data_IF_484085765594
#
_entry.id   IF_484085765594
#
_cell.length_a   1.000
_cell.length_b   1.000
_cell.length_c   1.000
_cell.angle_alpha   90.00
_cell.angle_beta   90.00
_cell.angle_gamma   90.00
#
_symmetry.space_group_name_H-M   'P 1'
#
loop_
_entity.id
_entity.type
_entity.pdbx_description
1 polymer ?
#
# COMPACT_ATOMS: atom_id res chain seq x y z
N UNK A 1 7.31 11.23 -4.27
CA UNK A 1 8.34 12.50 -4.20
C UNK A 1 9.32 12.08 -5.87
N UNK A 2 8.68 13.02 -6.70
CA UNK A 2 9.86 12.64 -8.26
C UNK A 2 10.67 12.78 -8.04
N UNK A 3 11.55 11.78 -8.12
CA UNK A 3 13.17 12.45 -9.49
C UNK A 3 12.43 13.42 -10.18
N UNK A 4 13.29 14.49 -10.01
CA UNK A 4 12.36 15.42 -10.87
C UNK A 4 13.36 15.40 -12.25
N UNK A 5 12.50 15.25 -13.14
CA UNK A 5 13.34 15.28 -14.67
C UNK A 5 14.12 16.26 -14.59
N UNK A 6 14.03 17.40 -14.35
CA UNK A 6 14.96 18.60 -14.68
C UNK A 6 16.22 18.29 -14.18
N UNK A 7 16.54 17.60 -12.80
CA UNK A 7 17.63 16.89 -12.79
C UNK A 7 18.70 16.74 -13.81
N UNK A 8 17.74 15.48 -14.63
CA UNK A 8 18.69 15.29 -15.28
C UNK A 8 18.91 15.66 -16.66
N UNK A 9 18.25 16.78 -16.80
CA UNK A 9 18.37 17.62 -18.24
C UNK A 9 19.09 18.81 -17.88
N UNK A 10 19.76 19.34 -16.46
CA UNK A 10 20.19 20.31 -15.58
C UNK A 10 21.67 20.59 -16.71
N UNK A 11 22.59 19.41 -16.80
CA UNK A 11 23.42 19.17 -17.28
C UNK A 11 23.39 18.96 -18.93
N UNK A 12 22.82 18.31 -19.33
CA UNK A 12 22.46 18.01 -21.05
C UNK A 12 21.60 19.60 -21.46
N UNK A 13 21.03 20.05 -20.98
CA UNK A 13 20.71 21.39 -21.33
C UNK A 13 21.71 22.33 -21.79
N UNK A 14 22.99 22.44 -20.96
CA UNK A 14 24.17 22.93 -21.61
C UNK A 14 24.60 22.35 -23.01
N UNK A 15 24.66 20.89 -23.51
CA UNK A 15 24.61 20.59 -24.32
C UNK A 15 23.55 20.07 -25.41
N UNK A 16 22.48 20.48 -25.36
CA UNK A 16 21.22 20.41 -26.74
C UNK A 16 20.22 21.07 -26.18
N UNK A 17 20.03 21.65 -26.77
CA UNK A 17 18.73 22.36 -27.48
C UNK A 17 17.26 21.88 -26.82
N UNK A 18 17.63 20.33 -27.06
CA UNK A 18 15.88 19.96 -26.87
C UNK A 18 16.36 20.28 -25.04
N UNK A 19 16.79 19.34 -24.11
CA UNK A 19 17.27 19.48 -22.96
C UNK A 19 16.77 21.15 -22.04
N UNK A 20 17.33 21.84 -23.18
CA UNK A 20 17.03 23.84 -22.59
C UNK A 20 15.55 23.68 -22.65
N UNK A 21 14.73 23.81 -23.61
CA UNK A 21 13.55 24.07 -23.82
C UNK A 21 12.59 23.17 -22.90
N UNK A 22 12.69 21.96 -22.69
CA UNK A 22 12.09 20.55 -21.80
C UNK A 22 12.22 21.37 -20.21
N UNK A 23 13.85 22.07 -19.74
CA UNK A 23 14.00 22.97 -18.64
C UNK A 23 13.34 24.33 -18.43
N UNK A 24 13.19 24.73 -19.86
CA UNK A 24 12.07 26.17 -19.85
C UNK A 24 10.74 26.03 -19.89
N UNK A 25 10.41 25.03 -19.63
CA UNK A 25 8.93 24.29 -19.36
C UNK A 25 8.00 24.54 -20.92
N UNK A 26 8.71 24.43 -22.05
CA UNK A 26 8.59 24.28 -23.37
C UNK A 26 8.31 22.50 -23.70
N UNK A 27 7.64 22.16 -23.12
CA UNK A 27 7.72 20.36 -23.47
C UNK A 27 7.37 20.32 -24.80
N UNK A 28 6.38 20.65 -25.66
CA UNK A 28 6.34 20.64 -26.85
C UNK A 28 7.43 20.79 -27.78
N UNK A 29 8.34 22.12 -27.93
CA UNK A 29 9.42 22.03 -28.83
C UNK A 29 10.62 21.10 -28.26
N UNK A 30 10.52 20.87 -27.23
CA UNK A 30 11.89 20.24 -26.45
C UNK A 30 11.50 18.45 -27.00
N UNK A 31 10.26 18.30 -27.34
CA UNK A 31 9.63 16.77 -27.99
C UNK A 31 10.23 16.91 -29.59
N UNK A 32 9.83 17.77 -29.98
CA UNK A 32 9.66 17.92 -31.60
C UNK A 32 11.48 18.17 -31.83
N UNK A 33 12.27 18.49 -30.94
CA UNK A 33 13.88 18.43 -31.05
C UNK A 33 14.29 16.93 -30.83
N UNK A 34 13.34 16.44 -29.37
CA UNK A 34 14.42 14.82 -29.38
C UNK A 34 14.09 13.54 -30.60
N UNK A 35 12.12 14.36 -30.97
CA UNK A 35 12.46 13.36 -31.79
C UNK A 35 13.49 13.04 -33.40
N UNK A 36 13.39 14.57 -33.44
CA UNK A 36 14.06 15.54 -34.96
C UNK A 36 15.65 14.54 -34.33
N UNK A 37 16.39 14.40 -33.37
CA UNK A 37 17.57 13.57 -33.11
C UNK A 37 17.20 12.39 -32.78
N UNK A 38 16.19 11.52 -33.09
CA UNK A 38 15.73 10.46 -32.64
C UNK A 38 16.29 10.12 -31.38
N UNK A 39 15.90 10.93 -29.99
CA UNK A 39 16.72 10.80 -28.59
C UNK A 39 14.69 10.42 -28.13
N UNK A 40 14.84 8.86 -28.29
CA UNK A 40 13.38 8.27 -27.88
C UNK A 40 13.38 8.47 -25.88
N UNK A 41 14.48 8.42 -25.64
CA UNK A 41 14.33 9.14 -23.88
C UNK A 41 13.90 10.34 -23.30
N UNK A 42 14.55 11.17 -24.30
CA UNK A 42 14.09 12.73 -24.29
C UNK A 42 12.42 12.72 -24.68
N UNK A 43 12.46 11.96 -25.79
CA UNK A 43 11.05 12.23 -26.35
C UNK A 43 10.29 12.35 -25.13
N UNK A 44 10.08 10.54 -24.32
CA UNK A 44 9.71 9.61 -23.51
C UNK A 44 9.60 11.05 -22.21
N UNK A 45 10.66 11.48 -21.84
CA UNK A 45 10.27 12.83 -20.66
C UNK A 45 9.41 13.74 -20.95
N UNK A 46 9.49 14.50 -22.45
CA UNK A 46 8.45 15.44 -22.65
C UNK A 46 7.17 15.09 -22.68
N UNK A 47 7.13 13.76 -23.38
CA UNK A 47 5.72 13.01 -23.12
C UNK A 47 5.00 13.06 -21.91
N UNK A 48 6.33 12.69 -21.04
CA UNK A 48 5.84 12.89 -19.46
C UNK A 48 5.24 14.24 -18.78
N UNK A 49 5.77 14.76 -19.19
CA UNK A 49 5.78 16.41 -18.92
C UNK A 49 4.36 16.99 -19.79
N UNK A 50 3.99 16.09 -20.58
CA UNK A 50 2.60 16.77 -21.39
C UNK A 50 1.29 15.56 -20.94
N UNK A 51 1.56 14.89 -19.75
CA UNK A 51 0.87 14.18 -19.71
C UNK A 51 0.13 13.16 -20.42
N UNK A 52 1.27 12.38 -21.58
CA UNK A 52 0.79 11.51 -22.43
C UNK A 52 1.46 10.56 -21.72
N UNK A 53 1.30 10.08 -20.96
CA UNK A 53 1.47 8.26 -20.42
C UNK A 53 2.50 7.45 -21.67
N UNK A 54 0.60 7.41 -21.81
CA UNK A 54 1.18 6.10 -22.78
C UNK A 54 2.01 6.16 -24.37
N UNK A 55 2.15 7.45 -24.50
CA UNK A 55 3.27 7.66 -25.28
C UNK A 55 4.44 7.76 -25.17
N UNK A 56 4.37 7.98 -23.56
CA UNK A 56 5.89 7.89 -23.02
C UNK A 56 6.24 6.38 -22.98
N UNK A 57 5.64 5.75 -22.34
CA UNK A 57 5.48 4.33 -22.32
C UNK A 57 6.37 3.41 -23.53
N UNK A 58 5.58 3.99 -25.10
CA UNK A 58 6.16 3.35 -26.17
C UNK A 58 7.48 3.96 -26.66
N UNK A 59 7.71 5.09 -26.11
CA UNK A 59 9.29 5.34 -26.43
C UNK A 59 9.97 5.02 -25.48
N UNK A 60 9.76 4.98 -23.90
CA UNK A 60 10.92 3.65 -23.51
C UNK A 60 10.63 2.36 -23.55
N UNK A 61 9.90 1.53 -24.40
CA UNK A 61 10.36 0.51 -24.61
C UNK A 61 10.77 0.24 -25.85
N UNK A 62 10.83 1.55 -26.72
CA UNK A 62 11.42 1.63 -27.86
C UNK A 62 12.74 1.96 -27.49
N UNK A 63 13.04 2.59 -26.53
CA UNK A 63 14.55 2.99 -26.37
C UNK A 63 15.74 1.76 -26.17
N UNK A 64 14.84 0.25 -25.95
CA UNK A 64 15.49 -0.61 -25.44
C UNK A 64 16.56 -1.02 -25.06
N UNK A 65 17.16 -1.63 -24.05
CA UNK A 65 18.63 -1.42 -23.59
C UNK A 65 18.45 -1.88 -21.93
N UNK A 66 19.77 -2.57 -21.68
CA UNK A 66 19.92 -2.46 -20.40
C UNK A 66 20.37 -1.18 -19.84
N UNK A 67 19.76 -0.04 -19.87
CA UNK A 67 19.89 1.12 -19.43
C UNK A 67 19.14 1.25 -17.93
N UNK A 68 19.79 1.94 -17.15
CA UNK A 68 18.64 2.14 -15.60
C UNK A 68 18.38 3.44 -15.68
N UNK A 69 18.70 4.48 -17.02
CA UNK A 69 17.83 5.62 -17.21
C UNK A 69 16.68 5.57 -17.83
N UNK A 70 16.29 4.56 -18.55
CA UNK A 70 15.60 3.89 -19.55
C UNK A 70 14.22 3.11 -18.75
N UNK A 71 15.21 2.55 -17.64
CA UNK A 71 14.27 1.64 -16.89
C UNK A 71 13.31 2.49 -15.83
N UNK A 72 14.18 3.37 -15.15
CA UNK A 72 13.87 4.52 -14.59
C UNK A 72 12.60 5.66 -14.81
N UNK A 73 12.97 5.74 -16.23
CA UNK A 73 12.09 6.52 -17.31
C UNK A 73 10.39 5.42 -17.18
N UNK A 74 10.45 4.90 -17.57
CA UNK A 74 9.28 3.81 -17.98
C UNK A 74 8.56 3.75 -16.78
N UNK A 75 9.49 2.89 -15.30
CA UNK A 75 8.80 2.86 -14.48
C UNK A 75 7.63 4.15 -13.78
N UNK A 76 8.32 5.23 -14.08
CA UNK A 76 7.99 6.49 -13.69
C UNK A 76 6.30 6.60 -14.86
N UNK A 77 6.78 6.19 -16.02
CA UNK A 77 5.78 5.93 -17.15
C UNK A 77 4.53 5.32 -16.58
N UNK A 78 4.51 4.05 -16.34
CA UNK A 78 3.60 3.11 -15.44
C UNK A 78 3.09 3.39 -14.23
N UNK A 79 3.28 4.34 -13.24
CA UNK A 79 3.30 4.38 -12.22
C UNK A 79 2.05 6.00 -12.77
N UNK A 80 2.42 6.53 -13.46
CA UNK A 80 1.58 7.48 -13.36
C UNK A 80 -0.27 7.53 -14.73
N UNK A 81 0.44 5.88 -15.25
CA UNK A 81 -0.39 5.44 -16.36
C UNK A 81 -1.34 4.84 -15.35
N UNK A 82 -1.41 4.78 -13.84
CA UNK A 82 -1.84 3.70 -12.95
C UNK A 82 -1.83 2.56 -12.93
N UNK A 83 0.00 1.99 -13.05
CA UNK A 83 0.31 0.36 -13.27
C UNK A 83 1.53 0.31 -12.43
N UNK A 84 1.57 0.28 -11.29
CA UNK A 84 2.61 0.43 -10.23
C UNK A 84 3.07 -0.83 -10.36
N UNK A 85 2.24 -1.82 -10.22
CA UNK A 85 2.96 -3.08 -10.19
C UNK A 85 3.89 -3.70 -11.44
N UNK A 86 3.42 -3.43 -12.73
CA UNK A 86 4.29 -3.45 -13.92
C UNK A 86 5.73 -1.89 -13.53
N UNK A 87 5.51 -1.15 -12.64
CA UNK A 87 7.20 -0.25 -12.49
C UNK A 87 7.67 -0.95 -11.06
N UNK A 88 6.95 -1.73 -10.41
CA UNK A 88 7.43 -2.46 -9.34
C UNK A 88 8.77 -4.05 -10.44
N UNK A 89 8.10 -4.67 -10.55
CA UNK A 89 8.65 -5.74 -11.98
C UNK A 89 9.88 -5.31 -12.42
N UNK A 90 9.60 -4.16 -13.51
CA UNK A 90 10.50 -3.36 -14.15
C UNK A 90 11.70 -3.39 -13.21
N UNK A 91 11.69 -2.33 -12.16
CA UNK A 91 12.46 -2.05 -10.91
C UNK A 91 13.01 -3.01 -10.06
N UNK A 92 12.74 -3.72 -9.97
CA UNK A 92 12.94 -5.36 -10.03
C UNK A 92 14.47 -5.89 -10.38
N UNK A 93 13.92 -5.98 -11.46
CA UNK A 93 15.02 -6.28 -12.87
C UNK A 93 16.09 -5.67 -13.07
N UNK A 94 15.68 -4.33 -13.17
CA UNK A 94 16.60 -3.23 -12.91
C UNK A 94 17.77 -3.09 -11.81
N UNK A 95 17.27 -4.00 -10.45
CA UNK A 95 18.00 -3.81 -9.08
C UNK A 95 18.55 -5.17 -9.19
N UNK A 96 18.33 -6.15 -10.13
CA UNK A 96 19.08 -7.34 -10.07
C UNK A 96 20.23 -7.09 -11.08
N UNK A 97 20.08 -6.25 -12.42
CA UNK A 97 21.52 -5.73 -13.11
C UNK A 97 22.37 -4.58 -12.22
N UNK A 98 21.94 -4.43 -11.60
CA UNK A 98 22.75 -3.21 -10.54
C UNK A 98 22.43 -2.98 -9.33
N UNK A 99 23.01 -4.24 -8.37
CA UNK A 99 22.34 -4.20 -7.33
C UNK A 99 23.34 -3.68 -6.33
N UNK A 100 22.31 -2.65 -5.14
CA UNK A 100 22.91 -1.54 -4.41
C UNK A 100 22.74 -0.35 -5.25
N UNK A 101 22.48 -0.07 -6.21
CA UNK A 101 21.79 1.17 -6.79
C UNK A 101 20.85 1.94 -6.15
N UNK A 102 21.32 2.85 -5.78
CA UNK A 102 20.32 3.54 -4.59
C UNK A 102 19.02 4.81 -5.85
N UNK A 103 19.22 4.88 -7.35
CA UNK A 103 18.27 5.24 -7.78
C UNK A 103 17.08 4.02 -8.09
N UNK A 104 17.73 2.58 -8.27
CA UNK A 104 16.47 1.89 -8.58
C UNK A 104 16.16 1.73 -7.56
N UNK A 105 16.30 1.66 -6.01
CA UNK A 105 16.57 1.49 -4.64
C UNK A 105 14.89 2.43 -4.43
N UNK A 106 15.50 3.76 -4.74
CA UNK A 106 14.50 4.75 -5.03
C UNK A 106 13.15 4.06 -5.59
N UNK A 107 13.09 4.42 -6.98
CA UNK A 107 11.91 4.15 -7.78
C UNK A 107 11.86 2.99 -7.60
N UNK A 108 12.02 1.82 -6.87
CA UNK A 108 11.17 0.52 -6.50
C UNK A 108 10.36 0.86 -5.50
N UNK A 109 10.84 1.52 -4.68
CA UNK A 109 9.66 2.06 -3.48
C UNK A 109 8.68 2.82 -3.49
N UNK A 110 9.33 3.96 -4.53
CA UNK A 110 7.85 4.84 -4.79
C UNK A 110 7.08 3.68 -5.16
N UNK A 111 7.44 3.04 -6.40
CA UNK A 111 6.14 1.82 -6.92
C UNK A 111 5.33 1.41 -6.26
N UNK A 112 6.61 0.65 -5.17
CA UNK A 112 6.02 -0.40 -4.07
C UNK A 112 4.70 0.47 -3.17
N UNK A 113 5.21 1.62 -3.04
CA UNK A 113 3.99 2.77 -1.90
C UNK A 113 2.70 3.03 -2.90
N UNK A 114 3.10 3.54 -4.18
CA UNK A 114 1.93 3.48 -5.08
C UNK A 114 1.03 2.34 -5.56
N UNK A 115 1.89 1.67 -5.09
CA UNK A 115 0.58 -0.15 -5.10
C UNK A 115 0.03 -0.31 -4.16
N UNK A 116 0.62 -0.24 -2.80
CA UNK A 116 -0.17 -0.03 -1.27
C UNK A 116 -1.46 1.24 -1.58
N UNK A 117 -0.99 2.16 -2.24
CA UNK A 117 -2.34 3.44 -2.41
C UNK A 117 -3.60 3.05 -3.30
N UNK A 118 -3.32 2.62 -4.35
CA UNK A 118 -3.57 1.72 -5.35
C UNK A 118 -4.51 0.52 -4.95
N UNK A 119 -4.02 -0.17 -3.86
CA UNK A 119 -4.54 -1.29 -3.78
C UNK A 119 -5.71 -0.69 -2.66
N UNK A 120 -5.66 0.21 -2.18
CA UNK A 120 -6.46 1.17 -0.72
C UNK A 120 -7.63 1.67 -1.14
N UNK A 121 -8.85 1.23 -0.56
CA UNK A 121 -10.21 2.53 -0.59
C UNK A 121 -9.76 3.85 -0.33
N UNK A 122 -10.36 4.85 -1.10
CA UNK A 122 -10.44 6.20 -0.84
C UNK A 122 -11.73 6.60 -0.16
N UNK A 123 -11.64 7.38 1.14
CA UNK A 123 -12.67 8.12 1.56
C UNK A 123 -13.25 9.31 0.60
N UNK A 124 -14.46 9.72 0.95
CA UNK A 124 -14.94 10.91 1.02
C UNK A 124 -13.98 12.63 1.24
N UNK A 125 -13.13 12.22 2.30
CA UNK A 125 -12.24 13.01 2.85
C UNK A 125 -11.01 12.64 2.41
N UNK A 126 -10.61 12.13 1.28
CA UNK A 126 -9.54 11.78 0.35
C UNK A 126 -8.34 10.93 1.22
N UNK A 127 -9.02 10.38 2.45
CA UNK A 127 -8.18 9.31 3.18
C UNK A 127 -8.00 8.21 2.87
N UNK A 128 -6.59 7.07 2.19
CA UNK A 128 -6.62 6.01 2.40
C UNK A 128 -6.91 4.72 2.91
N UNK A 129 -7.82 3.88 3.13
CA UNK A 129 -8.37 3.06 4.61
C UNK A 129 -8.37 1.85 3.83
N UNK A 130 -7.65 0.96 5.05
CA UNK A 130 -7.96 -0.72 4.32
C UNK A 130 -9.36 -0.67 5.14
N UNK A 131 -9.89 -1.94 3.47
CA UNK A 131 -11.15 -2.07 4.09
C UNK A 131 -11.65 -3.21 4.08
N UNK A 132 -10.69 -4.19 3.58
CA UNK A 132 -10.61 -5.68 3.15
C UNK A 132 -9.25 -6.87 3.20
N UNK A 133 -9.30 -7.93 3.60
CA UNK A 133 -8.51 -8.91 3.80
C UNK A 133 -7.39 -8.21 3.25
N UNK A 134 -7.37 -8.68 1.94
CA UNK A 134 -7.05 -8.44 0.62
C UNK A 134 -6.24 -7.46 0.22
N UNK A 135 -6.78 -5.98 0.53
CA UNK A 135 -6.43 -4.69 1.32
C UNK A 135 -4.57 -5.20 1.86
N UNK A 136 -5.44 -5.59 3.21
CA UNK A 136 -4.34 -5.83 4.46
C UNK A 136 -2.96 -6.62 3.75
N UNK A 137 -3.61 -7.62 3.09
CA UNK A 137 -2.49 -8.72 3.01
C UNK A 137 -1.28 -7.71 1.81
N UNK A 138 -1.95 -7.06 0.71
CA UNK A 138 -1.34 -6.62 -0.17
C UNK A 138 -0.51 -5.40 0.65
N UNK A 139 -0.89 -4.18 1.02
CA UNK A 139 -0.46 -3.51 1.64
C UNK A 139 1.05 -3.93 2.60
N UNK A 140 0.58 -5.43 3.37
CA UNK A 140 1.62 -5.36 4.30
C UNK A 140 2.65 -6.91 3.14
N UNK A 141 2.27 -7.07 2.49
CA UNK A 141 3.78 -7.32 1.42
C UNK A 141 4.62 -6.36 0.64
N UNK A 142 3.88 -5.18 0.93
CA UNK A 142 4.44 -4.00 -0.01
C UNK A 142 5.35 -3.56 1.24
N UNK A 143 4.58 -3.02 2.47
CA UNK A 143 5.44 -2.57 3.45
C UNK A 143 6.19 -3.19 3.69
N UNK A 144 6.63 -4.70 3.68
CA UNK A 144 7.70 -5.49 4.18
C UNK A 144 8.92 -5.39 2.65
N UNK A 145 8.35 -5.49 1.87
CA UNK A 145 9.29 -5.60 0.36
C UNK A 145 10.13 -3.73 0.32
N UNK A 146 9.39 -2.80 0.92
CA UNK A 146 9.82 -1.19 0.37
C UNK A 146 10.37 -0.97 2.21
N UNK A 147 10.42 -1.74 3.31
CA UNK A 147 11.26 -1.80 4.39
C UNK A 147 13.13 -2.02 4.06
N UNK A 148 12.93 -2.90 3.19
CA UNK A 148 14.61 -2.78 2.67
C UNK A 148 15.12 -2.13 1.92
N UNK A 149 13.95 -1.73 0.67
CA UNK A 149 14.50 -0.74 -0.23
C UNK A 149 14.67 0.53 0.24
N UNK A 150 14.22 0.57 1.23
CA UNK A 150 14.02 2.52 1.65
C UNK A 150 15.45 2.87 1.45
N UNK A 151 15.96 4.00 0.91
CA UNK A 151 17.44 4.36 0.93
C UNK A 151 17.16 6.42 1.40
N UNK A 152 16.13 6.85 1.05
CA UNK A 152 15.94 8.26 1.37
C UNK A 152 15.07 8.50 2.79
N UNK A 153 15.16 9.17 3.42
CA UNK A 153 14.05 9.42 4.74
C UNK A 153 12.60 9.67 4.51
N UNK A 154 12.08 10.18 2.91
CA UNK A 154 11.02 10.57 2.85
C UNK A 154 10.21 9.05 2.70
N UNK A 155 10.89 8.24 2.05
CA UNK A 155 10.65 6.59 1.81
C UNK A 155 10.89 5.93 3.05
N UNK A 156 11.71 6.10 3.89
CA UNK A 156 11.52 5.45 5.06
C UNK A 156 10.52 5.89 6.25
N UNK A 157 10.31 7.14 6.01
CA UNK A 157 8.89 7.64 7.10
C UNK A 157 7.89 7.09 6.20
N UNK A 158 7.75 7.32 5.14
CA UNK A 158 6.25 6.58 4.19
C UNK A 158 6.06 4.98 4.79
N UNK A 159 7.35 4.75 4.90
CA UNK A 159 7.08 3.13 4.88
C UNK A 159 7.13 2.54 6.12
N UNK A 160 7.64 3.82 7.12
CA UNK A 160 7.17 3.37 8.86
C UNK A 160 5.54 3.90 9.06
N UNK A 161 5.03 5.06 8.34
CA UNK A 161 3.84 5.11 8.15
C UNK A 161 2.99 4.43 8.00
N UNK A 162 3.10 3.59 7.00
CA UNK A 162 2.68 2.59 6.23
C UNK A 162 2.68 1.13 7.49
N UNK A 163 3.55 0.97 8.02
CA UNK A 163 3.93 -0.16 8.55
C UNK A 163 3.12 -0.26 10.14
N UNK A 164 3.30 1.34 10.60
CA UNK A 164 2.50 1.67 12.10
C UNK A 164 1.22 1.56 12.07
N UNK A 165 0.57 1.47 10.60
CA UNK A 165 -0.67 1.70 10.25
C UNK A 165 -1.30 0.53 9.96
N UNK A 166 -0.28 -0.60 9.61
CA UNK A 166 -0.84 -1.96 9.31
C UNK A 166 -0.74 -2.80 10.93
N UNK A 167 0.60 -2.27 11.73
CA UNK A 167 0.49 -2.68 13.53
C UNK A 167 -0.45 -2.40 14.17
N UNK A 168 -0.86 -1.25 14.04
CA UNK A 168 -2.67 -0.75 14.61
C UNK A 168 -3.95 -1.32 14.05
N UNK A 169 -3.64 -1.83 12.66
CA UNK A 169 -4.82 -2.98 11.96
C UNK A 169 -4.70 -3.93 12.85
N UNK A 170 -3.88 -4.75 13.18
CA UNK A 170 -3.58 -5.73 13.71
C UNK A 170 -4.29 -6.19 14.93
N UNK A 171 -3.97 -5.01 16.10
CA UNK A 171 -4.70 -5.03 17.27
C UNK A 171 -5.51 -5.93 16.97
N UNK A 172 -6.17 -6.58 18.37
CA UNK A 172 -7.52 -6.59 18.74
C UNK A 172 -8.14 -6.55 19.54
N UNK A 173 -9.68 -5.58 19.37
CA UNK A 173 -10.57 -4.77 19.55
C UNK A 173 -11.77 -5.72 19.91
N UNK A 174 -12.47 -5.05 21.04
CA UNK A 174 -13.41 -5.54 21.33
C UNK A 174 -14.80 -4.71 20.10
N UNK A 175 -15.73 -5.16 19.67
CA UNK A 175 -16.13 -3.98 18.55
C UNK A 175 -17.10 -3.62 19.28
N UNK A 176 -17.80 -4.00 20.30
CA UNK A 176 -18.71 -3.48 21.15
C UNK A 176 -19.25 -3.81 22.53
N UNK A 177 -18.47 -3.26 23.44
CA UNK A 177 -18.37 -2.72 24.93
C UNK A 177 -19.46 -3.14 25.77
N UNK A 178 -20.46 -2.52 25.36
CA UNK A 178 -21.75 -2.37 25.83
C UNK A 178 -22.51 -4.53 25.77
N UNK A 179 -22.08 -4.86 24.48
CA UNK A 179 -22.64 -6.37 24.65
C UNK A 179 -21.70 -6.98 25.16
N UNK A 180 -20.45 -7.18 25.39
CA UNK A 180 -19.27 -7.69 25.99
C UNK A 180 -19.62 -7.36 27.36
N UNK A 181 -19.97 -6.98 27.76
CA UNK A 181 -20.12 -6.57 29.44
C UNK A 181 -21.46 -7.06 29.46
N UNK A 182 -22.83 -6.85 29.19
CA UNK A 182 -24.05 -7.58 28.77
C UNK A 182 -23.36 -9.51 28.74
N UNK A 183 -22.54 -9.88 27.81
CA UNK A 183 -22.73 -11.64 27.76
C UNK A 183 -21.41 -12.14 29.27
N UNK A 184 -20.51 -10.88 29.53
CA UNK A 184 -20.28 -11.21 31.23
C UNK A 184 -21.16 -11.11 31.65
N UNK A 185 -21.84 -10.85 32.16
CA UNK A 185 -22.97 -10.80 33.55
C UNK A 185 -24.00 -12.03 33.28
N UNK A 186 -24.42 -12.04 32.37
CA UNK A 186 -25.67 -13.29 31.73
C UNK A 186 -24.75 -14.35 32.14
N UNK A 187 -23.66 -14.41 30.77
CA UNK A 187 -23.24 -15.73 30.08
C UNK A 187 -22.48 -16.73 31.45
N UNK A 188 -21.72 -15.52 32.14
CA UNK A 188 -20.84 -15.77 33.02
C UNK A 188 -20.87 -16.33 34.20
N UNK A 189 -22.25 -15.52 34.69
CA UNK A 189 -23.49 -15.49 35.83
C UNK A 189 -23.78 -16.68 35.53
N UNK A 190 -24.61 -17.24 34.94
CA UNK A 190 -25.11 -18.47 34.46
C UNK A 190 -24.56 -19.59 35.18
N UNK A 191 -23.24 -19.61 33.90
CA UNK A 191 -22.54 -20.82 34.27
C UNK A 191 -22.00 -21.53 35.50
N UNK A 192 -21.62 -19.89 36.46
CA UNK A 192 -21.33 -20.38 37.98
C UNK A 192 -22.42 -20.40 38.87
N UNK A 193 -23.55 -20.27 38.23
CA UNK A 193 -24.93 -20.53 38.96
C UNK A 193 -25.52 -21.70 39.37
N UNK A 194 -24.54 -22.43 37.86
CA UNK A 194 -24.89 -24.09 37.45
C UNK A 194 -23.56 -24.68 38.35
N UNK A 195 -22.69 -24.54 37.95
CA UNK A 195 -21.45 -25.04 39.09
C UNK A 195 -21.62 -25.07 40.71
N UNK A 196 -22.32 -23.98 41.05
CA UNK A 196 -22.27 -23.85 42.48
C UNK A 196 -23.69 -24.52 42.86
N UNK A 197 -24.78 -24.62 42.26
CA UNK A 197 -25.19 -25.19 42.29
C UNK A 197 -25.45 -27.11 42.09
N UNK A 198 -24.23 -27.39 41.26
CA UNK A 198 -24.30 -28.65 41.23
C UNK A 198 -23.00 -29.08 42.32
N UNK A 199 -22.29 -28.27 42.94
CA UNK A 199 -21.62 -28.39 44.69
C UNK A 199 -22.62 -28.63 45.29
N UNK A 200 -23.09 -28.14 45.65
CA UNK A 200 -23.98 -27.62 47.05
C UNK A 200 -24.72 -28.99 46.94
N UNK A 201 -25.54 -29.68 45.93
CA UNK A 201 -26.04 -30.82 45.85
C UNK A 201 -25.09 -32.20 45.30
N UNK A 202 -23.74 -32.04 45.29
CA UNK A 202 -22.41 -33.12 45.36
C UNK A 202 -22.87 -33.72 43.93
N UNK A 203 -23.54 -33.13 43.10
CA UNK A 203 -23.75 -33.93 41.65
C UNK A 203 -22.79 -33.44 41.02
N UNK A 204 -21.26 -33.80 40.82
CA UNK A 204 -20.06 -33.96 39.51
C UNK A 204 -20.75 -33.54 38.19
N UNK A 205 -22.03 -34.18 37.98
CA UNK A 205 -22.02 -34.13 36.45
C UNK A 205 -22.40 -32.77 36.48
N UNK A 206 -23.18 -32.15 37.00
CA UNK A 206 -23.88 -31.12 37.01
C UNK A 206 -22.66 -29.91 36.98
N UNK A 207 -21.56 -30.30 37.89
CA UNK A 207 -20.86 -29.34 38.05
C UNK A 207 -19.51 -29.51 36.51
N UNK A 208 -19.45 -30.53 35.48
CA UNK A 208 -18.78 -30.57 34.37
C UNK A 208 -19.49 -29.87 33.29
N UNK A 209 -20.79 -30.10 33.22
CA UNK A 209 -21.49 -29.78 32.33
C UNK A 209 -21.59 -27.99 32.31
N UNK A 210 -22.08 -27.58 33.70
CA UNK A 210 -21.87 -25.82 34.04
C UNK A 210 -20.63 -25.37 33.55
N UNK A 211 -19.45 -25.98 33.74
CA UNK A 211 -18.27 -25.16 33.77
C UNK A 211 -17.75 -25.41 32.13
N UNK A 212 -18.13 -26.63 31.34
CA UNK A 212 -18.03 -26.57 29.51
C UNK A 212 -19.06 -25.76 28.83
N UNK A 213 -20.43 -25.65 29.58
CA UNK A 213 -21.45 -24.48 28.72
C UNK A 213 -20.51 -23.30 29.18
N UNK A 214 -20.50 -22.72 30.07
CA UNK A 214 -19.52 -21.19 30.71
C UNK A 214 -18.70 -21.29 29.59
N UNK A 215 -17.27 -22.20 29.56
CA UNK A 215 -16.67 -22.16 28.72
C UNK A 215 -16.56 -21.62 27.56
N UNK A 216 -17.77 -22.59 26.75
CA UNK A 216 -18.34 -22.55 25.46
C UNK A 216 -19.06 -21.14 24.93
N UNK A 217 -19.68 -20.88 26.68
CA UNK A 217 -20.75 -19.52 26.10
C UNK A 217 -19.08 -18.64 26.02
N UNK A 218 -18.38 -18.33 27.11
CA UNK A 218 -17.17 -17.19 27.40
C UNK A 218 -16.54 -17.76 25.55
N UNK A 219 -16.03 -18.37 25.31
CA UNK A 219 -15.32 -18.96 24.21
C UNK A 219 -16.35 -18.03 22.34
N UNK A 220 -17.56 -18.37 22.93
CA UNK A 220 -18.27 -18.23 21.56
C UNK A 220 -18.32 -16.45 21.80
N UNK A 221 -18.05 -15.81 22.57
CA UNK A 221 -18.43 -14.28 23.03
C UNK A 221 -16.84 -13.63 22.48
N UNK A 222 -16.34 -14.10 22.68
CA UNK A 222 -14.48 -13.79 22.02
C UNK A 222 -14.43 -13.90 20.59
N UNK A 223 -14.66 -15.57 20.31
CA UNK A 223 -14.66 -15.30 18.82
C UNK A 223 -15.93 -14.23 18.12
N UNK A 224 -17.24 -14.09 18.95
CA UNK A 224 -17.77 -12.85 17.93
C UNK A 224 -17.59 -11.75 17.88
N UNK A 225 -16.94 -11.28 19.19
CA UNK A 225 -17.24 -9.73 19.37
C UNK A 225 -15.97 -9.23 19.06
N UNK A 226 -14.69 -10.14 19.31
CA UNK A 226 -12.94 -10.06 19.20
C UNK A 226 -12.71 -9.76 17.89
N UNK A 227 -12.46 -8.57 17.22
CA UNK A 227 -12.37 -8.20 15.77
C UNK A 227 -11.06 -7.86 15.66
N UNK A 228 -10.49 -7.78 14.66
CA UNK A 228 -9.08 -6.76 14.27
C UNK A 228 -9.78 -5.33 14.02
N UNK A 229 -8.55 -4.38 14.86
CA UNK A 229 -8.87 -2.82 14.80
C UNK A 229 -8.85 -2.76 13.30
N UNK A 230 -8.64 -3.59 11.87
CA UNK A 230 -8.86 -2.81 10.96
C UNK A 230 -10.32 -3.23 10.21
N UNK A 231 -10.56 -4.15 10.74
CA UNK A 231 -12.30 -4.83 10.83
C UNK A 231 -13.40 -3.63 11.37
N UNK A 232 -13.23 -3.60 12.34
CA UNK A 232 -13.56 -2.18 13.19
C UNK A 232 -13.64 -1.37 12.27
N UNK A 233 -12.28 -0.38 12.00
CA UNK A 233 -12.40 0.39 11.18
C UNK A 233 -12.95 0.74 9.82
N UNK A 234 -13.07 -0.48 9.11
CA UNK A 234 -13.08 -0.69 7.75
C UNK A 234 -15.07 -0.69 7.90
N UNK A 235 -15.42 -0.69 8.86
CA UNK A 235 -16.99 -0.89 8.97
C UNK A 235 -17.28 0.59 9.24
N UNK A 236 -16.77 0.74 10.17
CA UNK A 236 -16.92 2.48 10.44
C UNK A 236 -16.99 3.49 9.69
N UNK A 237 -16.23 3.11 8.28
CA UNK A 237 -15.62 3.75 7.10
C UNK A 237 -16.33 3.63 6.08
N UNK A 238 -17.02 2.55 6.01
CA UNK A 238 -17.99 2.09 5.02
C UNK A 238 -18.60 3.21 4.03
N UNK A 239 -19.24 3.58 4.91
CA UNK A 239 -20.46 4.56 4.45
C UNK A 239 -19.61 5.83 3.82
N UNK A 240 -18.70 6.22 4.39
CA UNK A 240 -17.90 7.09 4.14
C UNK A 240 -16.85 7.15 2.83
N UNK A 241 -16.49 5.45 2.26
CA UNK A 241 -15.88 5.38 1.29
C UNK A 241 -16.46 5.30 -0.20
N UNK A 242 -15.98 6.34 -0.81
CA UNK A 242 -16.51 6.45 -2.66
C UNK A 242 -15.98 5.84 -3.54
N UNK A 243 -14.31 5.18 -3.16
CA UNK A 243 -13.43 4.77 -4.78
C UNK A 243 -13.18 3.59 -3.17
N UNK A 244 -13.76 2.37 -3.80
CA UNK A 244 -13.34 1.43 -3.58
C UNK A 244 -11.49 0.23 -4.04
N UNK A 245 -10.83 -0.13 -3.30
CA UNK A 245 -9.79 -0.32 -3.92
C UNK A 245 -10.27 -1.60 -4.68
N UNK A 246 -8.60 -2.74 -3.81
CA UNK A 246 -9.08 -3.97 -4.79
C UNK A 246 -9.83 -4.65 -3.52
N UNK A 247 -10.62 -5.47 -4.00
CA UNK A 247 -11.33 -6.41 -2.98
C UNK A 247 -10.93 -7.78 -2.45
#
# INVERSE_FOLDING_TARGET
>A
MWIDPLVKWQAAAQSSAAAAELLAGRPEEARALFEADNDLVGAGDALLALGQQERAVACYERASGDDLIVDCGLAQALVLRGNPQAAVVRMEQALARHPGNPVAQHQLTGALLETADQARSLTRDEELVITSRTQFDICAAVAARAAVTAVDEAHRAAVARLTAELADGQRWMWSNDAAVAGYALFGGGAGLAVVGLGGVNGNIVLVVSGAILGAAAVYAVVAAFRRQAWQVRATEVAPMVWRHGVR
#
